data_IF_946617428520
#
_entry.id   IF_946617428520
#
_cell.length_a   1.000
_cell.length_b   1.000
_cell.length_c   1.000
_cell.angle_alpha   90.00
_cell.angle_beta   90.00
_cell.angle_gamma   90.00
#
_symmetry.space_group_name_H-M   'P 1'
#
loop_
_entity.id
_entity.type
_entity.pdbx_description
1 polymer ?
#
# COMPACT_ATOMS: atom_id res chain seq x y z
N UNK A 1 4.92 2.65 30.72
CA UNK A 1 3.21 2.09 30.34
C UNK A 1 2.67 2.75 29.39
N UNK A 2 2.75 4.01 28.98
CA UNK A 2 1.82 4.64 28.20
C UNK A 2 1.90 3.71 26.49
N UNK A 3 3.19 3.99 26.29
CA UNK A 3 3.12 3.63 24.82
C UNK A 3 3.00 1.75 24.39
N UNK A 4 2.91 1.03 25.62
CA UNK A 4 2.35 -0.41 25.98
C UNK A 4 1.49 -0.12 25.50
N UNK A 5 0.36 0.36 26.50
CA UNK A 5 -1.04 0.49 25.84
C UNK A 5 -1.75 1.31 24.93
N UNK A 6 -0.61 2.25 24.25
CA UNK A 6 -1.29 2.80 22.83
C UNK A 6 -0.87 1.62 22.22
N UNK A 7 0.58 0.94 21.96
CA UNK A 7 0.25 0.01 20.91
C UNK A 7 -0.70 -1.06 21.12
N UNK A 8 -1.38 -1.82 21.98
CA UNK A 8 -2.36 -2.77 22.49
C UNK A 8 -3.71 -2.37 22.20
N UNK A 9 -4.03 -0.60 22.43
CA UNK A 9 -5.03 -0.26 21.58
C UNK A 9 -4.93 0.11 20.17
N UNK A 10 -3.92 0.27 19.52
CA UNK A 10 -3.68 0.22 18.02
C UNK A 10 -3.88 -1.06 17.45
N UNK A 11 -3.17 -2.45 18.30
CA UNK A 11 -3.19 -3.49 17.86
C UNK A 11 -4.88 -4.32 17.40
N UNK A 12 -5.41 -3.87 18.66
CA UNK A 12 -6.72 -3.87 19.24
C UNK A 12 -7.77 -3.32 18.23
N UNK A 13 -7.72 -2.06 17.59
CA UNK A 13 -8.34 -1.60 16.76
C UNK A 13 -8.04 -1.91 15.38
N UNK A 14 -6.72 -2.11 14.96
CA UNK A 14 -6.04 -2.82 13.87
C UNK A 14 -6.87 -4.30 13.63
N UNK A 15 -6.72 -4.98 14.49
CA UNK A 15 -7.74 -6.17 14.77
C UNK A 15 -8.85 -5.99 14.31
N UNK A 16 -9.63 -5.15 14.92
CA UNK A 16 -11.06 -5.25 14.76
C UNK A 16 -11.55 -4.58 13.30
N UNK A 17 -10.25 -3.50 12.42
CA UNK A 17 -11.20 -2.95 11.07
C UNK A 17 -10.34 -4.57 10.10
N UNK A 18 -9.32 -5.29 10.33
CA UNK A 18 -9.34 -6.37 9.78
C UNK A 18 -10.35 -7.40 9.78
N UNK A 19 -10.94 -8.00 10.86
CA UNK A 19 -12.27 -8.20 10.78
C UNK A 19 -13.52 -8.17 10.41
N UNK A 20 -13.91 -6.37 10.58
CA UNK A 20 -14.92 -5.72 9.37
C UNK A 20 -14.79 -5.92 8.38
N UNK A 21 -13.31 -5.76 8.12
CA UNK A 21 -13.26 -5.63 6.21
C UNK A 21 -13.43 -6.87 5.80
N UNK A 22 -12.91 -7.86 6.50
CA UNK A 22 -12.85 -9.44 6.27
C UNK A 22 -14.64 -9.80 6.11
N UNK A 23 -15.49 -9.60 7.19
CA UNK A 23 -17.08 -9.63 7.08
C UNK A 23 -17.87 -8.87 5.98
N UNK A 24 -16.97 -7.84 5.34
CA UNK A 24 -17.23 -6.39 4.43
C UNK A 24 -17.39 -7.45 3.72
N UNK A 25 -16.34 -8.35 2.86
CA UNK A 25 -16.13 -9.02 1.48
C UNK A 25 -16.97 -10.62 1.66
N UNK A 26 -17.17 -10.98 2.74
CA UNK A 26 -17.62 -12.07 2.89
C UNK A 26 -19.11 -11.70 2.76
N UNK A 27 -19.94 -10.79 3.04
CA UNK A 27 -21.62 -10.15 2.64
C UNK A 27 -21.27 -9.45 1.41
N UNK A 28 -20.26 -8.99 0.88
CA UNK A 28 -20.73 -8.58 -0.29
C UNK A 28 -21.10 -9.28 -1.14
N UNK A 29 -22.08 -8.37 -2.23
CA UNK A 29 -22.81 -9.15 -3.46
C UNK A 29 -22.21 -9.60 -4.35
N UNK A 30 -20.60 -9.51 -4.14
CA UNK A 30 -20.14 -9.69 -5.91
C UNK A 30 -19.67 -8.61 -6.89
N UNK A 31 -20.39 -7.55 -6.24
CA UNK A 31 -20.45 -6.17 -7.04
C UNK A 31 -19.63 -5.66 -7.72
N UNK A 32 -19.19 -5.47 -8.98
CA UNK A 32 -18.18 -5.63 -9.68
C UNK A 32 -18.51 -4.36 -10.13
N UNK A 33 -18.29 -3.09 -8.94
CA UNK A 33 -18.43 -1.98 -9.00
C UNK A 33 -18.24 -1.21 -10.64
N UNK A 34 -19.92 -0.63 -11.28
CA UNK A 34 -19.58 -0.36 -12.39
C UNK A 34 -18.78 1.23 -12.67
N UNK A 35 -17.66 0.30 -13.54
CA UNK A 35 -16.17 1.50 -13.81
C UNK A 35 -16.68 3.12 -14.54
N UNK A 36 -17.93 2.71 -15.32
CA UNK A 36 -18.80 4.25 -15.16
C UNK A 36 -19.28 4.95 -14.03
N UNK A 37 -19.25 4.85 -13.12
CA UNK A 37 -19.32 5.35 -12.20
C UNK A 37 -18.23 5.85 -10.56
N UNK A 38 -17.29 5.28 -11.38
CA UNK A 38 -16.04 6.09 -11.10
C UNK A 38 -15.84 7.49 -10.76
N UNK A 39 -15.93 8.12 -9.78
CA UNK A 39 -15.52 9.29 -9.59
C UNK A 39 -14.05 9.80 -10.15
N UNK A 40 -14.21 10.88 -11.01
CA UNK A 40 -12.58 11.39 -11.34
C UNK A 40 -12.73 12.08 -10.15
N UNK A 41 -10.93 12.33 -9.73
CA UNK A 41 -10.81 13.26 -8.79
C UNK A 41 -10.91 14.40 -9.11
N UNK A 42 -11.90 15.30 -7.93
CA UNK A 42 -11.45 17.01 -8.11
C UNK A 42 -10.31 17.69 -8.60
N UNK A 43 -9.09 17.28 -7.89
CA UNK A 43 -7.98 17.67 -8.35
C UNK A 43 -7.28 17.53 -9.32
N UNK A 44 -7.52 16.44 -9.65
CA UNK A 44 -6.83 15.66 -10.73
C UNK A 44 -5.96 13.97 -10.32
N UNK A 45 -5.68 13.80 -11.00
CA UNK A 45 -4.53 12.40 -10.80
C UNK A 45 -3.32 12.54 -10.06
N UNK A 46 -2.58 13.44 -10.50
CA UNK A 46 -1.37 13.71 -10.47
C UNK A 46 -1.63 14.09 -8.43
N UNK A 47 -1.82 15.50 -8.50
CA UNK A 47 -2.03 16.02 -7.18
C UNK A 47 -3.02 14.85 -6.42
N UNK A 48 -3.73 13.76 -6.65
CA UNK A 48 -4.57 13.21 -5.50
C UNK A 48 -2.88 12.25 -5.53
N UNK A 49 -2.28 11.83 -6.32
CA UNK A 49 -1.22 10.94 -5.85
C UNK A 49 -0.12 11.53 -5.26
N UNK A 50 0.38 12.88 -5.92
CA UNK A 50 0.96 13.46 -4.71
C UNK A 50 0.87 13.68 -3.58
N UNK A 51 -0.34 13.97 -2.98
CA UNK A 51 -0.86 14.67 -1.51
C UNK A 51 -0.66 12.65 -0.82
N UNK A 52 -1.31 11.78 -1.49
CA UNK A 52 -1.42 10.21 -0.82
C UNK A 52 0.32 10.12 -0.92
N UNK A 53 0.66 10.29 -1.09
CA UNK A 53 3.00 9.81 -1.48
C UNK A 53 3.32 10.66 -0.16
N UNK A 54 2.97 12.76 0.15
CA UNK A 54 2.66 13.03 0.90
C UNK A 54 2.60 13.09 1.87
N UNK A 55 1.32 12.98 2.27
CA UNK A 55 1.04 12.25 3.15
C UNK A 55 1.54 10.98 4.23
N UNK A 56 2.08 10.22 3.29
CA UNK A 56 3.02 9.14 3.59
C UNK A 56 4.12 9.20 4.70
N UNK A 57 4.16 9.15 5.74
CA UNK A 57 5.52 9.39 6.52
C UNK A 57 6.59 7.98 6.54
N UNK A 58 5.63 7.16 6.37
CA UNK A 58 6.48 6.10 6.10
C UNK A 58 7.59 5.87 5.05
N UNK A 59 6.98 6.40 3.94
CA UNK A 59 8.23 6.61 2.91
C UNK A 59 8.98 7.61 3.21
N UNK A 60 8.78 8.57 3.38
CA UNK A 60 9.44 9.63 3.84
C UNK A 60 11.12 8.97 5.12
N UNK A 61 10.28 8.65 5.93
CA UNK A 61 11.39 7.69 6.51
C UNK A 61 11.99 7.14 6.38
N UNK A 62 12.03 5.87 5.07
CA UNK A 62 12.26 4.84 4.52
C UNK A 62 13.28 5.76 3.87
N UNK A 63 13.14 6.46 3.01
CA UNK A 63 14.19 7.10 2.49
C UNK A 63 14.92 7.84 2.95
N UNK A 64 14.55 8.32 3.88
CA UNK A 64 15.79 9.31 5.28
C UNK A 64 16.69 8.28 5.51
N UNK A 65 16.61 7.14 5.70
CA UNK A 65 17.00 6.12 6.52
C UNK A 65 17.82 5.44 5.77
N UNK A 66 17.74 4.66 4.70
CA UNK A 66 17.74 4.21 3.09
C UNK A 66 18.77 4.61 2.52
N UNK A 67 18.36 5.78 2.08
CA UNK A 67 19.31 6.37 0.93
C UNK A 67 20.81 6.68 1.51
N UNK A 68 21.13 7.33 2.54
CA UNK A 68 22.53 7.69 2.94
C UNK A 68 23.36 6.30 2.94
N UNK A 69 22.72 5.05 2.83
CA UNK A 69 23.78 3.43 2.94
C UNK A 69 23.90 3.68 1.69
N UNK A 70 23.68 4.17 0.74
CA UNK A 70 23.93 3.90 -0.96
C UNK A 70 24.72 4.86 -1.51
N UNK A 71 25.05 5.94 -0.86
CA UNK A 71 26.18 6.63 -0.79
C UNK A 71 27.36 6.69 -0.42
N UNK A 72 28.16 6.65 -1.80
CA UNK A 72 29.54 6.99 -1.29
C UNK A 72 30.11 8.33 -0.65
N UNK A 73 31.16 7.80 0.50
CA UNK A 73 31.53 9.20 0.85
C UNK A 73 32.61 9.34 0.38
N UNK A 74 33.55 8.72 -0.78
CA UNK A 74 34.12 9.50 -1.71
C UNK A 74 33.81 10.41 -2.74
N UNK A 75 34.13 11.60 -2.61
CA UNK A 75 33.29 12.74 -3.03
C UNK A 75 33.95 13.04 -4.51
N UNK A 76 35.41 12.56 -4.27
CA UNK A 76 36.69 12.66 -5.76
C UNK A 76 35.84 11.90 -6.65
N UNK A 77 35.90 10.82 -6.63
CA UNK A 77 35.17 10.05 -7.75
C UNK A 77 33.83 9.60 -8.13
N UNK A 78 33.15 10.04 -6.94
CA UNK A 78 31.40 9.54 -7.13
C UNK A 78 30.62 10.88 -7.33
N UNK A 79 30.81 12.40 -7.22
CA UNK A 79 30.61 13.48 -7.07
C UNK A 79 29.79 13.38 -5.54
N UNK A 80 28.74 14.58 -5.49
CA UNK A 80 28.37 14.87 -4.44
C UNK A 80 27.02 13.84 -3.64
N UNK A 81 27.02 13.66 -2.14
CA UNK A 81 25.92 13.50 -2.18
C UNK A 81 24.57 13.73 -2.34
N UNK A 82 24.13 15.41 -2.94
CA UNK A 82 22.96 15.45 -3.44
C UNK A 82 22.70 15.02 -4.93
N UNK A 83 23.80 14.67 -5.41
CA UNK A 83 23.48 14.15 -7.09
C UNK A 83 23.73 12.63 -6.79
N UNK A 84 24.21 11.99 -6.13
CA UNK A 84 23.86 10.95 -5.70
C UNK A 84 22.52 10.28 -5.85
N UNK A 85 22.06 10.77 -4.57
CA UNK A 85 20.57 11.09 -4.12
C UNK A 85 19.64 11.17 -5.19
N UNK A 86 19.78 12.60 -6.15
CA UNK A 86 18.77 12.79 -7.08
C UNK A 86 18.75 11.49 -7.88
N UNK A 87 19.92 10.98 -8.13
CA UNK A 87 20.24 9.89 -9.23
C UNK A 87 19.46 8.39 -8.72
N UNK A 88 19.43 8.08 -7.14
CA UNK A 88 19.28 6.98 -6.54
C UNK A 88 17.27 7.29 -6.93
N UNK A 89 17.21 8.44 -6.08
CA UNK A 89 15.53 8.47 -6.46
C UNK A 89 15.03 8.70 -7.77
N UNK A 90 15.54 9.57 -8.77
CA UNK A 90 15.61 8.74 -10.25
C UNK A 90 15.19 7.63 -10.39
N UNK A 91 16.53 6.48 -10.45
CA UNK A 91 16.11 5.02 -10.63
C UNK A 91 14.90 4.63 -9.86
N UNK A 92 15.19 5.10 -8.75
CA UNK A 92 13.83 4.55 -7.75
C UNK A 92 12.10 4.69 -8.65
N UNK A 93 12.41 6.08 -8.94
CA UNK A 93 11.21 6.40 -9.86
C UNK A 93 10.80 5.59 -11.19
N UNK A 94 11.44 5.36 -11.75
CA UNK A 94 12.17 5.14 -13.13
C UNK A 94 11.16 3.54 -12.60
N UNK A 95 11.78 2.88 -11.71
CA UNK A 95 11.60 1.44 -11.39
C UNK A 95 10.26 1.45 -10.94
N UNK A 96 9.76 2.02 -10.11
CA UNK A 96 8.34 2.31 -9.48
C UNK A 96 7.24 2.36 -10.93
N UNK A 97 7.86 3.51 -11.88
CA UNK A 97 7.08 3.99 -12.80
C UNK A 97 6.78 2.97 -13.96
N UNK A 98 7.37 2.07 -14.30
CA UNK A 98 7.84 0.98 -14.93
C UNK A 98 6.66 -0.68 -14.11
N UNK A 99 6.93 -0.55 -12.93
CA UNK A 99 6.47 -1.31 -12.30
C UNK A 99 5.18 -1.31 -12.03
N UNK A 100 4.43 -0.50 -11.78
CA UNK A 100 3.22 0.50 -11.71
C UNK A 100 2.41 0.81 -12.90
N UNK A 101 3.21 0.92 -14.09
CA UNK A 101 2.65 0.67 -15.68
C UNK A 101 1.98 -0.68 -16.42
N UNK A 102 3.52 -1.78 -15.38
CA UNK A 102 2.55 -3.21 -16.03
C UNK A 102 1.47 -3.23 -15.13
N UNK A 103 1.48 -3.02 -14.00
CA UNK A 103 0.65 -3.71 -12.44
C UNK A 103 -1.21 -2.64 -13.62
N UNK A 104 -0.68 -1.98 -13.77
CA UNK A 104 -1.87 -1.06 -14.52
C UNK A 104 -2.60 -1.66 -15.41
N UNK A 105 -1.54 -1.66 -16.49
CA UNK A 105 -2.07 -2.04 -17.85
C UNK A 105 -2.83 -3.60 -17.61
N UNK A 106 -2.18 -4.51 -16.71
CA UNK A 106 -2.68 -6.36 -16.22
C UNK A 106 -4.06 -6.05 -15.62
N UNK A 107 -4.12 -5.08 -14.75
CA UNK A 107 -5.47 -5.31 -13.84
C UNK A 107 -6.50 -4.24 -14.84
N UNK A 108 -5.90 -3.74 -16.10
CA UNK A 108 -6.87 -3.18 -17.01
C UNK A 108 -7.78 -4.14 -18.07
N UNK A 109 -6.58 -5.09 -18.21
CA UNK A 109 -6.88 -6.36 -18.74
C UNK A 109 -7.98 -7.41 -18.17
N UNK A 110 -7.32 -7.69 -16.99
CA UNK A 110 -7.74 -8.56 -15.86
C UNK A 110 -9.24 -8.08 -15.33
N UNK A 111 -9.94 -6.49 -15.54
CA UNK A 111 -10.54 -5.94 -15.68
C UNK A 111 -11.69 -6.70 -16.08
N UNK A 112 -11.55 -6.79 -17.94
CA UNK A 112 -12.04 -7.39 -18.46
C UNK A 112 -12.49 -9.09 -18.27
N UNK A 113 -12.07 -9.84 -17.18
CA UNK A 113 -12.55 -11.11 -16.59
C UNK A 113 -13.09 -11.13 -15.60
N UNK A 114 -13.11 -9.74 -15.12
CA UNK A 114 -14.05 -9.81 -13.34
C UNK A 114 -15.44 -10.13 -13.65
N UNK A 115 -15.82 -11.59 -13.71
CA UNK A 115 -16.85 -11.44 -13.75
C UNK A 115 -17.33 -12.17 -12.31
N UNK A 116 -18.75 -11.84 -12.23
CA UNK A 116 -19.50 -12.10 -10.61
C UNK A 116 -18.94 -13.27 -9.47
N UNK A 117 -19.19 -14.58 -10.98
CA UNK A 117 -18.81 -15.83 -10.68
C UNK A 117 -17.58 -16.06 -10.44
N UNK A 118 -16.16 -15.15 -10.72
CA UNK A 118 -15.04 -15.65 -10.82
C UNK A 118 -14.46 -14.96 -9.46
N UNK A 119 -15.28 -13.59 -9.04
CA UNK A 119 -14.80 -12.26 -7.99
C UNK A 119 -15.24 -13.08 -6.98
N UNK A 120 -16.30 -13.25 -6.64
CA UNK A 120 -16.85 -14.19 -5.57
C UNK A 120 -16.20 -15.15 -4.70
N UNK A 121 -15.46 -15.68 -5.37
CA UNK A 121 -14.45 -17.13 -4.70
C UNK A 121 -13.15 -16.07 -3.87
N UNK A 122 -12.85 -15.05 -4.51
CA UNK A 122 -11.88 -14.28 -4.18
C UNK A 122 -11.97 -13.33 -2.80
N UNK A 123 -13.72 -12.33 -3.15
CA UNK A 123 -13.55 -12.06 -1.88
C UNK A 123 -14.19 -12.87 -0.66
N UNK A 124 -14.68 -14.46 -1.25
CA UNK A 124 -14.63 -15.29 0.19
C UNK A 124 -13.41 -15.83 0.31
N UNK A 125 -12.41 -16.15 -0.04
CA UNK A 125 -10.81 -16.16 0.33
C UNK A 125 -10.30 -15.09 1.16
N UNK A 126 -10.15 -13.68 0.64
CA UNK A 126 -9.85 -12.30 0.86
C UNK A 126 -10.15 -12.25 2.33
N UNK A 127 -11.57 -12.19 2.47
CA UNK A 127 -12.49 -11.92 3.60
C UNK A 127 -12.08 -13.19 4.87
N UNK A 128 -12.22 -13.99 4.90
CA UNK A 128 -11.37 -15.27 5.55
C UNK A 128 -9.71 -14.79 5.75
N UNK A 129 -9.04 -14.31 5.26
CA UNK A 129 -7.86 -14.18 5.14
C UNK A 129 -7.65 -12.99 5.88
N UNK A 130 -8.88 -11.92 5.67
CA UNK A 130 -8.68 -10.95 6.59
C UNK A 130 -9.33 -11.07 8.24
N UNK A 131 -10.20 -11.95 8.13
CA UNK A 131 -10.63 -12.16 9.60
C UNK A 131 -9.64 -13.01 10.41
N UNK A 132 -8.56 -14.24 9.34
CA UNK A 132 -8.09 -14.98 10.42
C UNK A 132 -6.62 -14.13 10.53
N UNK A 133 -6.21 -12.80 9.98
CA UNK A 133 -5.15 -11.96 10.27
C UNK A 133 -5.28 -11.19 11.34
N UNK A 134 -6.50 -10.95 11.62
CA UNK A 134 -7.41 -9.91 12.81
C UNK A 134 -7.48 -10.86 14.07
N UNK A 135 -8.25 -11.81 14.13
CA UNK A 135 -8.08 -12.93 15.08
C UNK A 135 -6.75 -12.68 15.35
N UNK A 136 -5.27 -13.45 14.52
CA UNK A 136 -4.61 -13.85 15.01
C UNK A 136 -3.48 -12.45 15.62
N UNK A 137 -3.79 -11.43 14.82
CA UNK A 137 -3.39 -10.19 15.35
C UNK A 137 -3.49 -9.86 16.75
N UNK A 138 -4.90 -9.87 17.44
CA UNK A 138 -5.35 -9.50 18.70
C UNK A 138 -4.50 -10.77 19.41
N UNK A 139 -4.66 -12.16 19.01
CA UNK A 139 -4.44 -13.15 19.93
C UNK A 139 -2.27 -12.75 20.17
N UNK A 140 -1.77 -12.31 18.99
CA UNK A 140 -0.56 -12.49 19.53
C UNK A 140 0.14 -11.78 20.39
N UNK A 141 0.21 -12.30 21.24
CA UNK A 141 1.19 -11.69 22.54
C UNK A 141 2.83 -11.29 22.71
N UNK A 142 2.98 -10.28 23.16
CA UNK A 142 4.03 -9.90 23.03
C UNK A 142 5.10 -10.94 23.99
N UNK A 143 6.06 -11.36 23.12
CA UNK A 143 7.05 -12.38 23.83
C UNK A 143 8.21 -11.20 24.67
#
# INVERSE_FOLDING_TARGET
SFMAHAFDLLKLAGAAYLVWLGYKLLTSDGDIGDVSKSRRPKIGYFWQGFLVIWSNPKALLFFGAFIPQFISPDTATAGSAFSQTLILGLVFMLVGTIFDSIYAFLAGRAGAMLTRSRVRPVERLSGMMLIGGGVWLATLRRA
#
